data_IF_100541875446
#
_entry.id   IF_100541875446
#
_cell.length_a   1.000
_cell.length_b   1.000
_cell.length_c   1.000
_cell.angle_alpha   90.00
_cell.angle_beta   90.00
_cell.angle_gamma   90.00
#
_symmetry.space_group_name_H-M   'P 1'
#
loop_
_entity.id
_entity.type
_entity.pdbx_description
1 polymer ?
#
# COMPACT_ATOMS: atom_id res chain seq x y z
N UNK A 1 17.17 41.56 54.84
CA UNK A 1 17.58 40.32 54.32
C UNK A 1 16.25 39.29 54.23
N UNK A 2 15.95 38.79 53.52
CA UNK A 2 16.43 38.33 52.13
C UNK A 2 15.37 38.51 50.59
N UNK A 3 16.29 39.04 49.77
CA UNK A 3 15.67 38.22 48.31
C UNK A 3 15.15 36.93 48.08
N UNK A 4 14.84 36.35 47.62
CA UNK A 4 14.70 35.20 46.83
C UNK A 4 13.76 35.31 45.40
N UNK A 5 14.53 35.65 44.71
CA UNK A 5 14.29 35.57 43.35
C UNK A 5 13.79 33.92 42.69
N UNK A 6 13.26 33.84 42.42
CA UNK A 6 13.00 32.85 41.69
C UNK A 6 12.75 33.12 40.25
N UNK A 7 13.92 32.55 39.63
CA UNK A 7 14.00 32.59 37.77
C UNK A 7 12.91 31.82 37.42
N UNK A 8 12.78 31.89 36.39
CA UNK A 8 11.59 31.73 35.43
C UNK A 8 12.41 30.49 34.56
N UNK A 9 11.33 29.74 34.63
CA UNK A 9 11.13 28.58 33.92
C UNK A 9 10.77 28.72 32.34
N UNK A 10 11.60 28.99 31.38
CA UNK A 10 11.64 29.08 30.04
C UNK A 10 10.39 27.98 29.57
N UNK A 11 8.99 28.81 29.26
CA UNK A 11 8.60 27.81 28.46
C UNK A 11 8.92 27.44 26.97
N UNK A 12 9.12 25.57 27.26
CA UNK A 12 8.80 25.24 25.76
C UNK A 12 8.24 25.69 25.04
N UNK A 13 8.73 26.30 23.88
CA UNK A 13 7.66 26.88 22.53
C UNK A 13 7.55 25.98 21.57
N UNK A 14 6.85 25.21 21.73
CA UNK A 14 6.14 24.01 20.68
C UNK A 14 5.76 24.99 19.84
N UNK A 15 6.12 25.12 18.60
CA UNK A 15 5.96 25.62 17.37
C UNK A 15 4.78 25.50 17.06
N UNK A 16 3.57 26.78 17.46
CA UNK A 16 2.03 26.36 17.32
C UNK A 16 2.25 27.29 16.24
N UNK A 17 2.68 26.86 14.85
CA UNK A 17 2.56 27.49 13.14
C UNK A 17 1.25 26.80 12.82
N UNK A 18 0.62 27.43 12.69
CA UNK A 18 -0.91 26.94 12.20
C UNK A 18 -2.02 27.42 12.49
N UNK A 19 -3.07 27.23 11.96
CA UNK A 19 -4.93 27.93 12.41
C UNK A 19 -5.22 26.81 13.53
N UNK A 20 -4.45 25.74 14.13
CA UNK A 20 -5.00 24.96 14.82
C UNK A 20 -3.71 24.76 16.28
N UNK A 21 -3.97 24.45 17.54
CA UNK A 21 -3.58 24.94 18.44
C UNK A 21 -2.05 23.34 18.44
N UNK A 22 -2.19 22.59 16.98
CA UNK A 22 -1.87 21.11 17.64
C UNK A 22 -1.17 21.05 16.14
N UNK A 23 0.43 20.62 16.14
CA UNK A 23 1.05 20.16 14.87
C UNK A 23 0.73 18.57 14.78
N UNK A 24 0.85 18.23 13.48
CA UNK A 24 0.22 17.07 13.41
C UNK A 24 1.08 16.01 13.31
N UNK A 25 2.87 16.51 13.65
CA UNK A 25 3.65 15.95 14.45
C UNK A 25 3.55 15.15 15.86
N UNK A 26 3.11 16.61 16.58
CA UNK A 26 2.50 16.14 17.88
C UNK A 26 1.61 15.25 17.79
N UNK A 27 0.75 15.03 17.35
CA UNK A 27 -0.45 14.00 17.61
C UNK A 27 0.11 13.25 16.75
N UNK A 28 0.45 12.49 16.15
CA UNK A 28 1.20 10.91 15.80
C UNK A 28 1.75 11.20 17.10
N UNK A 29 2.76 11.95 17.25
CA UNK A 29 3.44 11.48 18.28
C UNK A 29 2.62 10.77 19.57
N UNK A 30 1.63 11.39 19.92
CA UNK A 30 0.75 11.69 20.45
C UNK A 30 0.25 9.69 20.80
N UNK A 31 -0.26 9.33 19.49
CA UNK A 31 -0.57 8.01 18.98
C UNK A 31 0.09 7.18 19.14
N UNK A 32 1.60 7.41 19.52
CA UNK A 32 2.90 6.10 19.99
C UNK A 32 2.37 5.89 21.31
N UNK A 33 2.57 6.82 21.89
CA UNK A 33 2.28 6.71 23.15
C UNK A 33 0.92 6.34 24.18
N UNK A 34 1.16 5.15 25.34
CA UNK A 34 -0.08 3.98 25.63
C UNK A 34 0.30 4.48 27.10
N UNK A 35 -1.26 3.90 27.57
CA UNK A 35 -1.25 3.98 29.24
C UNK A 35 -0.91 5.40 30.28
N UNK A 36 -0.28 5.24 30.86
CA UNK A 36 0.17 6.48 31.61
C UNK A 36 0.92 7.25 31.12
N UNK A 37 1.74 7.22 30.33
CA UNK A 37 2.37 7.88 29.49
C UNK A 37 1.57 8.67 28.63
N UNK A 38 0.75 8.10 27.88
CA UNK A 38 -0.40 9.29 27.07
C UNK A 38 -1.46 9.95 27.85
N UNK A 39 -1.43 9.80 29.09
CA UNK A 39 -2.26 10.28 29.84
C UNK A 39 -1.87 11.85 30.91
N UNK A 40 -0.18 11.32 31.15
CA UNK A 40 1.32 12.55 31.29
C UNK A 40 0.94 13.44 30.22
N UNK A 41 1.09 12.67 28.59
CA UNK A 41 1.65 13.75 27.43
C UNK A 41 0.43 14.41 27.54
N UNK A 42 -0.93 13.92 27.50
CA UNK A 42 -2.13 14.90 27.24
C UNK A 42 -2.07 16.31 28.34
N UNK A 43 -1.75 15.71 29.43
CA UNK A 43 -2.11 16.75 30.69
C UNK A 43 -0.65 18.07 30.46
N UNK A 44 0.57 17.44 30.61
CA UNK A 44 1.35 18.20 30.24
C UNK A 44 1.23 19.16 29.21
N UNK A 45 0.74 18.23 27.94
CA UNK A 45 0.88 19.58 26.63
C UNK A 45 -0.53 20.00 26.15
N UNK A 46 -1.77 19.25 27.02
CA UNK A 46 -2.89 20.15 26.64
C UNK A 46 -3.89 20.30 27.66
N UNK A 47 -3.41 19.75 29.06
CA UNK A 47 -4.14 20.20 30.10
C UNK A 47 -5.12 18.57 30.61
N UNK A 48 -5.66 18.28 29.46
CA UNK A 48 -6.76 17.21 29.25
C UNK A 48 -7.02 17.17 28.17
N UNK A 49 -7.76 16.05 27.88
CA UNK A 49 -8.87 15.73 26.78
C UNK A 49 -9.26 16.91 26.29
N UNK A 50 -10.08 17.36 26.84
CA UNK A 50 -10.90 18.86 26.42
C UNK A 50 -9.90 19.97 26.02
N UNK A 51 -9.34 20.47 26.43
CA UNK A 51 -7.74 20.98 26.23
C UNK A 51 -7.45 20.81 24.36
N UNK A 52 -7.57 19.57 24.79
CA UNK A 52 -6.89 18.95 22.96
C UNK A 52 -8.29 19.24 22.19
N UNK A 53 -9.70 19.31 22.77
CA UNK A 53 -11.03 19.66 21.65
C UNK A 53 -10.66 20.85 21.22
N UNK A 54 -10.24 21.61 22.60
CA UNK A 54 -10.51 23.23 21.81
C UNK A 54 -9.18 23.64 21.69
N UNK A 55 -8.12 22.97 21.03
CA UNK A 55 -7.24 22.84 20.23
C UNK A 55 -7.37 23.36 18.97
N UNK A 56 -7.85 21.91 18.55
CA UNK A 56 -8.45 21.55 17.62
C UNK A 56 -9.56 22.10 17.14
N UNK A 57 -10.14 23.00 18.01
CA UNK A 57 -11.34 23.61 17.33
C UNK A 57 -12.51 22.59 17.28
N UNK A 58 -12.68 21.95 17.95
CA UNK A 58 -14.38 20.30 17.96
C UNK A 58 -14.89 20.96 19.60
N UNK A 59 -16.02 20.60 19.71
CA UNK A 59 -16.74 20.32 20.70
C UNK A 59 -16.42 19.00 21.21
N UNK A 60 -16.51 18.42 22.29
CA UNK A 60 -16.70 16.89 22.85
C UNK A 60 -18.23 16.58 22.60
N UNK A 61 -18.90 17.46 22.94
CA UNK A 61 -20.59 17.18 22.69
C UNK A 61 -20.98 17.41 21.51
N UNK A 62 -20.59 18.63 20.68
CA UNK A 62 -21.18 18.45 19.67
C UNK A 62 -20.71 18.26 18.18
N UNK A 63 -19.42 17.87 18.75
CA UNK A 63 -18.07 17.75 17.71
C UNK A 63 -18.05 18.83 16.90
N UNK A 64 -17.63 18.64 15.04
CA UNK A 64 -17.61 20.04 14.00
C UNK A 64 -18.35 20.50 13.69
N UNK A 65 -18.38 21.46 13.35
CA UNK A 65 -19.86 22.29 13.12
C UNK A 65 -20.16 21.45 11.51
N UNK A 66 -18.99 20.81 10.50
CA UNK A 66 -19.62 19.93 9.01
C UNK A 66 -19.38 21.58 8.36
N UNK A 67 -19.40 22.63 8.42
CA UNK A 67 -18.61 23.44 7.59
C UNK A 67 -17.46 22.74 6.26
N UNK A 68 -17.86 22.60 4.84
CA UNK A 68 -16.94 22.11 4.20
C UNK A 68 -15.32 23.00 3.78
N UNK A 69 -15.63 24.03 3.91
CA UNK A 69 -14.29 24.86 4.26
C UNK A 69 -13.30 23.97 5.53
N UNK A 70 -14.10 24.13 6.50
CA UNK A 70 -13.55 23.81 7.56
C UNK A 70 -12.76 22.05 7.72
N UNK A 71 -13.51 21.44 7.11
CA UNK A 71 -13.21 20.23 6.72
C UNK A 71 -12.05 20.19 5.69
N UNK A 72 -12.15 20.73 4.54
CA UNK A 72 -11.05 20.88 3.67
C UNK A 72 -10.01 20.99 4.09
N UNK A 73 -9.50 22.29 4.94
CA UNK A 73 -8.85 22.78 5.59
C UNK A 73 -7.87 21.84 6.34
N UNK A 74 -8.54 21.25 7.24
CA UNK A 74 -8.21 20.08 7.96
C UNK A 74 -7.26 18.65 7.44
N UNK A 75 -8.42 18.04 6.00
CA UNK A 75 -7.55 17.54 5.05
C UNK A 75 -6.05 17.94 4.82
N UNK A 76 -6.06 19.14 4.80
CA UNK A 76 -4.52 19.79 4.03
C UNK A 76 -3.82 20.15 4.62
N UNK A 77 -4.06 20.02 6.48
CA UNK A 77 -3.08 20.45 7.71
C UNK A 77 -2.85 18.99 8.18
N UNK A 78 -4.37 18.27 8.19
CA UNK A 78 -3.88 16.56 8.88
C UNK A 78 -4.07 15.90 8.59
N UNK A 79 -4.32 16.14 6.70
CA UNK A 79 -3.86 14.49 5.77
C UNK A 79 -5.37 14.04 5.36
N UNK A 80 -6.16 13.21 5.01
CA UNK A 80 -7.31 12.13 4.47
C UNK A 80 -7.19 11.35 5.17
N UNK A 81 -8.48 10.65 5.58
CA UNK A 81 -8.45 9.17 6.42
C UNK A 81 -8.75 8.21 4.77
N UNK A 82 -7.32 8.01 3.88
CA UNK A 82 -7.25 7.23 2.60
C UNK A 82 -5.51 7.00 2.84
N UNK A 83 -5.29 5.57 2.83
CA UNK A 83 -4.12 4.67 2.60
C UNK A 83 -4.26 4.39 1.25
N UNK A 84 -3.22 5.14 0.56
CA UNK A 84 -3.15 5.51 -0.83
C UNK A 84 -3.03 3.47 -1.61
N UNK A 85 -3.70 2.84 -2.70
CA UNK A 85 -3.53 1.92 -2.79
C UNK A 85 -2.45 2.12 -3.79
N UNK A 86 -2.05 0.32 -3.37
CA UNK A 86 -1.03 0.19 -4.90
C UNK A 86 -1.04 0.28 -6.72
N UNK A 87 -0.27 1.01 -6.82
CA UNK A 87 -0.32 1.48 -8.10
C UNK A 87 -1.16 0.20 -9.34
N UNK A 88 -2.12 0.62 -9.87
CA UNK A 88 -2.04 -0.75 -10.98
C UNK A 88 -1.47 -0.75 -11.59
N UNK A 89 -0.69 -2.20 -12.07
CA UNK A 89 0.48 -2.86 -13.31
C UNK A 89 -0.45 -2.13 -14.51
N UNK A 90 0.63 -1.97 -15.36
CA UNK A 90 0.06 -1.30 -16.72
C UNK A 90 -0.17 -2.52 -17.24
N UNK A 91 -0.73 -2.87 -18.70
CA UNK A 91 -1.01 -3.63 -19.58
C UNK A 91 -0.05 -4.08 -19.61
N UNK A 92 1.01 -3.17 -20.47
CA UNK A 92 2.56 -3.46 -20.78
C UNK A 92 3.11 -4.19 -19.93
N UNK A 93 3.00 -4.05 -18.38
CA UNK A 93 3.71 -4.86 -17.87
C UNK A 93 3.22 -5.83 -17.36
N UNK A 94 1.48 -6.46 -17.86
CA UNK A 94 1.20 -7.17 -17.68
C UNK A 94 1.77 -8.44 -18.46
N UNK A 95 1.54 -7.95 -19.69
CA UNK A 95 2.13 -8.44 -20.82
C UNK A 95 3.60 -8.74 -20.90
N UNK A 96 4.85 -7.74 -19.95
CA UNK A 96 5.94 -8.15 -19.72
C UNK A 96 5.86 -9.36 -18.37
N UNK A 97 5.06 -9.18 -17.70
CA UNK A 97 5.07 -10.33 -16.65
C UNK A 97 4.62 -11.87 -17.31
N UNK A 98 3.64 -11.70 -18.27
CA UNK A 98 3.25 -12.83 -18.91
C UNK A 98 4.12 -13.50 -19.89
N UNK A 99 5.18 -12.25 -20.13
CA UNK A 99 6.83 -13.53 -21.42
C UNK A 99 7.53 -13.76 -20.59
N UNK A 100 7.22 -13.47 -18.99
CA UNK A 100 8.48 -14.53 -18.41
C UNK A 100 8.25 -15.73 -17.89
N UNK A 101 7.66 -16.61 -18.10
CA UNK A 101 7.00 -17.58 -17.96
C UNK A 101 7.80 -18.66 -18.58
N UNK A 102 8.84 -19.25 -17.82
CA UNK A 102 9.89 -20.01 -18.50
C UNK A 102 9.56 -21.04 -19.89
N UNK A 103 8.10 -21.42 -19.54
CA UNK A 103 7.46 -22.15 -20.72
C UNK A 103 7.43 -21.67 -22.34
N UNK A 104 7.01 -20.09 -21.98
CA UNK A 104 7.13 -19.63 -23.35
C UNK A 104 8.40 -19.04 -23.96
N UNK A 105 9.01 -18.63 -22.72
CA UNK A 105 10.12 -18.32 -23.15
C UNK A 105 11.19 -19.25 -23.77
N UNK A 106 10.84 -20.81 -23.58
CA UNK A 106 11.26 -22.42 -23.84
C UNK A 106 10.65 -22.12 -25.68
N UNK A 107 9.29 -21.38 -26.13
CA UNK A 107 8.52 -21.92 -27.14
C UNK A 107 9.02 -20.38 -27.63
N UNK A 108 8.90 -19.13 -27.34
CA UNK A 108 10.00 -18.41 -27.74
C UNK A 108 11.54 -19.06 -28.60
N UNK A 109 11.93 -18.95 -27.90
CA UNK A 109 13.70 -19.07 -28.24
C UNK A 109 13.76 -20.61 -29.52
N UNK A 110 12.72 -21.52 -29.74
CA UNK A 110 12.46 -22.58 -30.37
C UNK A 110 12.03 -22.25 -31.76
N UNK A 111 10.76 -21.19 -31.92
CA UNK A 111 9.87 -20.69 -33.13
C UNK A 111 11.22 -19.64 -33.66
N UNK A 112 12.02 -19.11 -32.60
CA UNK A 112 13.40 -18.14 -33.63
C UNK A 112 14.15 -18.74 -33.65
N UNK A 113 14.98 -20.26 -33.43
CA UNK A 113 15.40 -21.22 -33.89
C UNK A 113 15.14 -21.73 -35.07
N UNK A 114 13.69 -22.11 -34.78
CA UNK A 114 13.40 -22.09 -36.03
C UNK A 114 13.49 -21.58 -37.49
N UNK A 115 12.71 -20.39 -37.26
CA UNK A 115 12.58 -19.31 -37.96
C UNK A 115 14.39 -19.03 -39.01
N UNK A 116 15.50 -19.20 -37.62
CA UNK A 116 16.66 -18.93 -38.30
C UNK A 116 17.10 -19.61 -38.93
N UNK A 117 16.82 -21.10 -38.90
CA UNK A 117 17.24 -22.05 -39.71
C UNK A 117 16.13 -22.31 -40.42
N UNK A 118 15.45 -21.91 -41.30
CA UNK A 118 14.52 -21.47 -42.19
C UNK A 118 15.12 -20.14 -43.24
N UNK A 119 15.83 -19.55 -42.70
CA UNK A 119 16.37 -18.15 -43.73
C UNK A 119 18.03 -19.05 -43.50
N UNK A 120 18.70 -19.97 -42.74
CA UNK A 120 20.14 -19.98 -43.35
C UNK A 120 20.06 -21.50 -44.53
N UNK A 121 19.83 -20.97 -45.14
CA UNK A 121 20.44 -21.99 -46.72
C UNK A 121 22.09 -22.66 -46.56
N UNK A 122 22.66 -23.60 -46.24
CA UNK A 122 23.75 -23.99 -46.72
C UNK A 122 23.97 -23.86 -47.88
N UNK A 123 24.73 -24.14 -49.14
CA UNK A 123 25.22 -24.13 -50.51
C UNK A 123 24.87 -25.57 -50.91
N UNK A 124 25.08 -26.02 -50.02
CA UNK A 124 24.99 -28.40 -50.25
C UNK A 124 24.47 -28.39 -49.02
N UNK A 125 23.70 -29.08 -49.47
CA UNK A 125 23.07 -30.24 -48.14
C UNK A 125 21.72 -31.02 -48.90
N UNK A 126 22.18 -32.38 -48.92
CA UNK A 126 21.16 -33.03 -49.58
C UNK A 126 20.57 -33.14 -48.34
N UNK A 127 18.86 -33.47 -48.54
CA UNK A 127 17.58 -33.41 -47.48
C UNK A 127 18.04 -34.71 -46.85
N UNK A 128 18.33 -35.00 -45.73
CA UNK A 128 18.57 -36.17 -44.58
C UNK A 128 16.70 -35.93 -43.89
N UNK A 129 15.64 -36.25 -44.04
CA UNK A 129 14.36 -35.86 -43.15
C UNK A 129 14.23 -36.56 -42.16
N UNK A 130 15.12 -36.19 -41.01
CA UNK A 130 14.90 -36.30 -39.97
C UNK A 130 13.60 -35.93 -38.81
N UNK A 131 12.44 -36.51 -39.61
CA UNK A 131 11.17 -35.34 -39.04
C UNK A 131 9.44 -36.75 -39.48
N UNK A 132 9.55 -37.26 -39.77
CA UNK A 132 8.61 -38.03 -40.30
C UNK A 132 7.35 -38.43 -39.34
N UNK A 133 6.30 -36.98 -39.20
CA UNK A 133 5.19 -37.45 -38.62
C UNK A 133 4.26 -37.37 -39.84
N UNK A 134 3.32 -38.32 -39.94
CA UNK A 134 2.39 -38.43 -40.66
C UNK A 134 1.79 -37.64 -41.37
N UNK A 135 1.59 -37.39 -42.84
CA UNK A 135 -0.24 -37.56 -43.51
C UNK A 135 0.61 -36.03 -44.34
N UNK A 136 0.84 -36.57 -45.39
CA UNK A 136 -0.32 -36.36 -46.98
C UNK A 136 0.06 -35.45 -47.98
N UNK A 137 0.79 -35.75 -49.02
CA UNK A 137 0.58 -35.21 -50.34
C UNK A 137 1.99 -34.18 -51.28
N UNK A 138 2.62 -34.56 -51.55
CA UNK A 138 3.95 -33.87 -52.71
C UNK A 138 3.17 -32.18 -53.06
N UNK A 139 3.81 -31.13 -52.50
CA UNK A 139 3.69 -29.90 -53.31
C UNK A 139 4.89 -29.04 -52.76
N UNK A 140 5.63 -28.82 -54.32
CA UNK A 140 7.13 -28.21 -54.20
C UNK A 140 7.08 -26.63 -53.96
N UNK A 141 6.52 -26.95 -53.02
CA UNK A 141 6.84 -25.02 -52.14
C UNK A 141 7.33 -25.31 -50.74
N UNK A 142 7.76 -26.85 -50.55
CA UNK A 142 8.63 -27.45 -49.23
C UNK A 142 9.37 -25.75 -48.53
N UNK A 143 10.27 -25.42 -49.84
CA UNK A 143 11.54 -23.91 -49.84
C UNK A 143 10.86 -22.97 -49.06
N UNK A 144 9.81 -22.89 -49.86
CA UNK A 144 8.75 -21.12 -49.02
C UNK A 144 8.21 -21.52 -47.79
N UNK A 145 8.01 -22.66 -47.66
CA UNK A 145 7.10 -22.42 -46.46
C UNK A 145 8.03 -23.09 -44.83
N UNK A 146 9.17 -23.25 -45.35
CA UNK A 146 9.53 -23.26 -44.15
C UNK A 146 9.32 -22.21 -42.68
N UNK A 147 9.58 -21.13 -42.77
CA UNK A 147 9.26 -19.76 -42.50
C UNK A 147 8.19 -20.07 -41.72
N UNK A 148 7.13 -20.35 -42.19
CA UNK A 148 5.71 -20.80 -41.61
C UNK A 148 5.34 -21.23 -40.95
N UNK A 149 6.31 -22.31 -39.81
CA UNK A 149 6.27 -22.87 -38.87
C UNK A 149 6.66 -22.33 -37.41
N UNK A 150 8.16 -21.51 -37.90
CA UNK A 150 8.43 -21.03 -36.89
C UNK A 150 7.49 -19.67 -36.59
N UNK A 151 6.74 -18.75 -37.40
CA UNK A 151 6.10 -17.68 -37.55
C UNK A 151 4.76 -18.15 -37.25
N UNK A 152 4.03 -19.39 -36.88
CA UNK A 152 3.20 -20.08 -36.55
C UNK A 152 3.26 -19.82 -35.15
N UNK A 153 4.31 -20.55 -34.62
CA UNK A 153 4.34 -20.53 -33.52
C UNK A 153 4.67 -19.25 -32.51
N UNK A 154 5.05 -18.54 -33.34
CA UNK A 154 5.63 -16.81 -32.74
C UNK A 154 3.99 -16.06 -32.77
N UNK A 155 3.29 -16.46 -33.79
CA UNK A 155 2.34 -15.72 -33.53
C UNK A 155 1.07 -16.66 -32.19
N UNK A 156 1.32 -18.02 -31.99
CA UNK A 156 0.39 -18.52 -30.98
C UNK A 156 0.89 -17.67 -29.63
N UNK A 157 2.38 -18.00 -29.61
CA UNK A 157 2.17 -17.32 -28.32
C UNK A 157 2.21 -15.63 -28.06
N UNK A 158 2.22 -15.35 -29.20
CA UNK A 158 2.03 -13.97 -29.17
C UNK A 158 0.29 -13.58 -28.78
N UNK A 159 -0.76 -14.42 -29.39
CA UNK A 159 -2.08 -14.78 -29.35
C UNK A 159 -1.86 -15.13 -27.67
N UNK A 160 -1.35 -15.98 -27.25
CA UNK A 160 -1.62 -16.45 -25.52
C UNK A 160 -1.43 -15.39 -24.74
N UNK A 161 -0.66 -14.76 -24.85
CA UNK A 161 0.50 -14.03 -23.91
C UNK A 161 -0.73 -12.37 -24.13
N UNK A 162 -1.11 -11.76 -25.13
CA UNK A 162 -2.21 -10.93 -25.33
C UNK A 162 -3.53 -11.60 -24.45
N UNK A 163 -3.64 -13.06 -24.88
CA UNK A 163 -5.43 -13.24 -24.00
C UNK A 163 -5.35 -12.85 -23.01
N UNK A 164 -3.94 -13.46 -22.11
CA UNK A 164 -3.83 -14.00 -20.65
C UNK A 164 -3.39 -12.56 -20.19
N UNK A 165 -2.98 -11.58 -21.05
CA UNK A 165 -2.53 -10.07 -19.87
C UNK A 165 -3.91 -9.30 -19.95
N UNK A 166 -4.66 -9.40 -21.42
CA UNK A 166 -5.95 -9.15 -21.45
C UNK A 166 -7.25 -9.59 -20.61
N UNK A 167 -7.00 -11.10 -19.96
CA UNK A 167 -7.68 -11.63 -18.39
C UNK A 167 -7.51 -10.86 -17.39
N UNK A 168 -6.17 -11.01 -17.35
CA UNK A 168 -5.73 -10.14 -15.77
C UNK A 168 -5.65 -9.06 -15.48
N UNK A 169 -5.50 -7.96 -16.39
CA UNK A 169 -6.42 -6.62 -16.81
C UNK A 169 -7.51 -6.44 -16.10
N UNK A 170 -8.23 -7.33 -16.94
CA UNK A 170 -9.85 -7.32 -17.18
C UNK A 170 -10.15 -8.06 -15.34
N UNK A 171 -9.49 -9.03 -14.97
CA UNK A 171 -9.29 -9.48 -12.95
C UNK A 171 -9.01 -8.57 -12.49
N UNK A 172 -7.80 -7.56 -12.63
CA UNK A 172 -7.41 -6.38 -11.73
C UNK A 172 -8.48 -5.27 -11.95
N UNK A 173 -8.90 -4.65 -12.60
CA UNK A 173 -9.94 -3.97 -13.32
C UNK A 173 -11.30 -4.19 -11.87
N UNK A 174 -11.85 -5.47 -12.14
CA UNK A 174 -13.11 -6.26 -11.34
C UNK A 174 -12.30 -6.16 -9.97
N UNK A 175 -11.22 -6.56 -9.44
CA UNK A 175 -10.75 -6.09 -7.97
C UNK A 175 -11.09 -4.93 -8.01
N UNK A 176 -10.24 -3.78 -8.11
CA UNK A 176 -10.52 -2.58 -8.20
C UNK A 176 -11.72 -2.09 -8.16
N UNK A 177 -12.68 -2.20 -9.11
CA UNK A 177 -14.05 -1.95 -8.81
C UNK A 177 -14.86 -2.39 -7.67
N UNK A 178 -14.52 -3.76 -7.24
CA UNK A 178 -15.34 -4.19 -5.97
C UNK A 178 -14.69 -3.46 -4.78
N UNK A 179 -13.37 -2.99 -4.37
CA UNK A 179 -12.64 -2.08 -3.47
C UNK A 179 -13.09 -1.49 -3.34
N UNK A 180 -13.32 -0.14 -4.01
CA UNK A 180 -13.86 1.21 -4.42
C UNK A 180 -15.09 1.17 -3.92
N UNK A 181 -16.27 0.01 -4.34
CA UNK A 181 -17.53 0.18 -3.73
C UNK A 181 -17.56 -0.22 -2.50
N UNK A 182 -16.91 -1.24 -1.72
CA UNK A 182 -16.09 -1.49 -0.66
C UNK A 182 -15.91 -0.48 0.68
N UNK A 183 -15.31 0.22 0.09
CA UNK A 183 -14.69 1.48 0.63
C UNK A 183 -15.59 2.66 0.66
N UNK A 184 -16.34 3.09 -0.26
CA UNK A 184 -17.94 3.67 -0.47
C UNK A 184 -18.68 3.54 0.70
N UNK A 185 -18.78 2.29 1.05
CA UNK A 185 -20.56 1.76 1.68
C UNK A 185 -19.71 1.62 2.92
N UNK A 186 -18.47 1.42 3.78
CA UNK A 186 -18.61 1.64 4.46
C UNK A 186 -18.41 2.72 5.53
N UNK A 187 -19.76 3.08 6.33
CA UNK A 187 -19.99 4.37 7.20
C UNK A 187 -19.70 4.37 8.32
N UNK A 188 -18.97 5.77 9.32
CA UNK A 188 -18.77 5.44 10.38
C UNK A 188 -20.23 6.96 11.10
N UNK A 189 -20.27 6.29 12.34
CA UNK A 189 -21.20 7.65 13.10
C UNK A 189 -20.30 8.85 13.44
N UNK A 190 -20.01 9.67 13.24
CA UNK A 190 -19.11 10.75 14.14
C UNK A 190 -20.75 11.68 14.39
N UNK A 191 -20.20 12.95 15.36
CA UNK A 191 -20.77 13.68 16.08
C UNK A 191 -20.82 15.09 15.11
N UNK A 192 -21.38 15.86 14.27
CA UNK A 192 -21.36 17.01 13.65
C UNK A 192 -22.57 18.26 13.81
N UNK A 193 -22.70 19.29 14.45
CA UNK A 193 -22.88 20.49 14.73
C UNK A 193 -24.35 19.55 15.42
N UNK A 194 -23.58 18.94 16.44
CA UNK A 194 -24.65 18.47 17.30
C UNK A 194 -25.41 16.96 17.28
N UNK A 195 -25.54 16.70 16.12
CA UNK A 195 -25.86 15.81 15.66
C UNK A 195 -25.17 14.20 15.14
N UNK A 196 -25.71 12.82 15.48
CA UNK A 196 -25.09 11.54 15.29
C UNK A 196 -25.39 11.93 13.68
N UNK A 197 -23.96 11.70 12.85
CA UNK A 197 -24.37 11.22 11.29
C UNK A 197 -23.50 10.42 10.97
N UNK A 198 -24.06 9.52 9.93
CA UNK A 198 -23.06 8.75 9.30
C UNK A 198 -22.74 8.86 8.02
N UNK A 199 -21.13 8.82 8.07
CA UNK A 199 -20.30 9.56 7.29
C UNK A 199 -19.43 8.42 6.86
N UNK A 200 -18.90 8.82 5.15
CA UNK A 200 -18.27 7.41 4.88
C UNK A 200 -16.87 7.31 5.65
N UNK A 201 -16.15 6.73 5.50
CA UNK A 201 -14.40 6.31 6.86
C UNK A 201 -13.45 7.02 6.07
N UNK A 202 -13.53 7.35 4.49
CA UNK A 202 -12.44 7.85 4.01
C UNK A 202 -13.03 9.68 4.43
N UNK A 203 -14.29 10.41 4.89
CA UNK A 203 -14.46 11.39 5.23
C UNK A 203 -14.23 12.02 6.56
N UNK A 204 -13.91 10.94 7.40
CA UNK A 204 -13.49 11.32 8.61
C UNK A 204 -11.78 12.13 8.69
N UNK A 205 -12.12 13.21 9.45
CA UNK A 205 -10.72 13.87 9.59
C UNK A 205 -10.47 14.40 11.29
N UNK A 206 -9.39 15.07 11.55
CA UNK A 206 -8.99 15.28 12.38
C UNK A 206 -9.76 16.06 13.28
N UNK A 207 -9.79 15.63 14.81
CA UNK A 207 -10.90 16.67 15.29
C UNK A 207 -12.64 16.31 15.36
N UNK A 208 -13.20 15.58 14.56
CA UNK A 208 -14.50 14.61 13.97
C UNK A 208 -14.35 13.87 15.51
N UNK A 209 -15.68 14.23 16.10
CA UNK A 209 -16.23 13.05 17.65
C UNK A 209 -16.45 12.24 17.43
N UNK A 210 -15.93 10.60 16.99
CA UNK A 210 -16.62 9.44 16.15
C UNK A 210 -17.19 8.70 17.79
N UNK A 211 -18.62 8.01 17.03
CA UNK A 211 -19.38 7.21 18.22
C UNK A 211 -19.34 5.76 18.13
N UNK A 212 -18.60 5.48 18.69
CA UNK A 212 -18.47 4.10 18.69
C UNK A 212 -19.30 3.16 19.56
N UNK A 213 -19.63 1.98 18.99
CA UNK A 213 -20.76 0.89 19.59
C UNK A 213 -19.75 -0.14 19.47
N UNK A 214 -20.41 -1.59 20.15
CA UNK A 214 -20.16 -3.26 20.20
C UNK A 214 -20.38 -3.12 18.58
N UNK A 215 -18.90 -3.98 17.91
CA UNK A 215 -18.47 -4.30 16.64
C UNK A 215 -18.23 -3.90 15.72
N UNK A 216 -17.91 -2.54 16.14
CA UNK A 216 -17.33 -1.26 15.12
C UNK A 216 -15.82 -1.43 15.07
N UNK A 217 -15.36 -1.46 13.85
CA UNK A 217 -14.35 -1.58 13.41
C UNK A 217 -13.50 0.05 13.50
N UNK A 218 -12.49 0.47 14.34
CA UNK A 218 -12.03 1.73 14.70
C UNK A 218 -11.42 1.97 13.31
N UNK A 219 -12.25 3.13 12.40
CA UNK A 219 -11.21 3.82 11.30
C UNK A 219 -10.12 4.64 11.21
N UNK A 220 -10.18 5.07 12.33
CA UNK A 220 -9.12 5.56 12.71
C UNK A 220 -8.16 6.18 14.22
N UNK A 221 -7.08 6.48 14.45
CA UNK A 221 -6.65 6.82 15.50
C UNK A 221 -7.13 7.59 16.65
N UNK A 222 -7.05 7.76 17.87
CA UNK A 222 -8.02 8.89 18.64
C UNK A 222 -7.88 8.38 20.62
N UNK A 223 -8.48 9.71 20.95
CA UNK A 223 -8.47 9.15 22.43
C UNK A 223 -10.05 9.53 22.91
N UNK A 224 -10.18 8.50 23.93
CA UNK A 224 -11.30 8.35 24.22
C UNK A 224 -11.85 9.44 25.16
N UNK A 225 -12.65 10.38 24.52
CA UNK A 225 -13.95 11.53 25.34
C UNK A 225 -14.34 10.80 26.59
N UNK A 226 -15.32 9.57 26.01
CA UNK A 226 -16.12 9.25 27.00
C UNK A 226 -16.43 7.82 26.91
N UNK A 227 -16.37 6.64 27.95
CA UNK A 227 -16.58 4.96 27.43
C UNK A 227 -17.43 4.66 28.75
N UNK A 228 -18.54 3.46 28.44
CA UNK A 228 -19.08 2.71 29.09
C UNK A 228 -18.89 1.53 28.96
N UNK A 229 -17.74 0.81 29.66
CA UNK A 229 -17.13 -0.81 29.84
C UNK A 229 -16.75 -1.24 28.56
N UNK A 230 -16.14 0.29 27.94
CA UNK A 230 -15.40 -0.22 26.59
C UNK A 230 -14.01 -1.22 26.69
N UNK A 231 -14.22 -2.72 25.81
CA UNK A 231 -13.28 -2.95 25.65
C UNK A 231 -13.14 -3.37 24.24
N UNK A 232 -11.73 -3.28 23.61
CA UNK A 232 -11.27 -3.49 22.37
C UNK A 232 -9.97 -4.68 22.09
N UNK A 233 -10.21 -5.33 21.23
CA UNK A 233 -9.39 -6.44 20.66
C UNK A 233 -8.34 -5.56 19.41
N UNK A 234 -6.97 -5.67 20.31
CA UNK A 234 -5.88 -5.10 20.11
C UNK A 234 -4.99 -6.28 18.86
N UNK A 235 -5.78 -7.44 19.16
CA UNK A 235 -4.83 -8.94 18.33
C UNK A 235 -4.10 -7.84 17.09
N UNK A 236 -4.88 -7.57 15.77
CA UNK A 236 -4.63 -7.13 15.05
C UNK A 236 -3.37 -6.07 14.83
N UNK A 237 -2.61 -5.16 15.56
CA UNK A 237 -2.03 -4.53 15.91
C UNK A 237 -0.85 -5.13 16.52
N UNK A 238 -0.98 -5.74 17.77
CA UNK A 238 -0.10 -5.80 18.91
C UNK A 238 -0.08 -7.71 19.37
N UNK A 239 -1.17 -8.63 18.37
CA UNK A 239 -0.72 -10.09 18.14
C UNK A 239 -1.43 -10.71 19.60
N UNK A 240 -1.58 -9.81 20.74
CA UNK A 240 -2.23 -9.88 21.76
C UNK A 240 -3.46 -10.13 21.54
N UNK A 241 -4.11 -11.29 21.95
CA UNK A 241 -5.53 -12.09 21.73
C UNK A 241 -6.51 -11.71 23.09
N UNK A 242 -5.92 -10.69 24.45
CA UNK A 242 -6.76 -10.41 25.22
C UNK A 242 -7.52 -9.04 25.15
N UNK A 243 -8.81 -9.17 25.64
CA UNK A 243 -9.52 -7.77 25.60
C UNK A 243 -9.13 -6.25 26.65
N UNK A 244 -8.61 -5.49 25.99
CA UNK A 244 -8.04 -3.90 26.64
C UNK A 244 -8.80 -3.50 26.74
N UNK A 245 -9.31 -3.08 28.09
CA UNK A 245 -10.00 -2.02 29.13
C UNK A 245 -9.57 -0.99 28.57
N UNK A 246 -10.66 -0.11 28.06
CA UNK A 246 -10.36 1.57 27.85
C UNK A 246 -10.86 2.47 28.68
N UNK A 247 -10.00 3.05 29.34
CA UNK A 247 -10.51 4.24 30.63
C UNK A 247 -10.16 5.53 30.39
N UNK A 248 -10.02 6.73 30.76
CA UNK A 248 -10.01 8.07 30.79
C UNK A 248 -8.70 7.92 31.38
N UNK A 249 -8.59 7.47 32.82
CA UNK A 249 -7.83 6.98 33.77
C UNK A 249 -6.51 6.24 33.46
N UNK A 250 -6.69 5.15 32.86
CA UNK A 250 -6.11 4.32 32.77
C UNK A 250 -5.63 3.96 31.62
N UNK A 251 -6.19 4.10 29.91
CA UNK A 251 -5.46 3.85 28.73
C UNK A 251 -6.82 4.47 27.87
N UNK A 252 -6.48 5.92 27.63
CA UNK A 252 -7.99 6.49 27.02
C UNK A 252 -7.42 6.20 25.55
N UNK A 253 -6.15 5.51 24.80
CA UNK A 253 -5.50 5.32 23.34
C UNK A 253 -6.77 4.65 22.73
N UNK A 254 -6.96 4.85 20.98
CA UNK A 254 -7.73 3.90 20.55
C UNK A 254 -7.12 4.45 19.54
N UNK A 255 -6.92 2.97 18.54
CA UNK A 255 -6.30 2.35 17.58
C UNK A 255 -7.32 2.56 16.66
N UNK A 256 -6.86 2.84 15.01
CA UNK A 256 -7.52 1.87 13.87
C UNK A 256 -7.25 0.31 13.36
N UNK A 257 -8.12 -0.11 12.75
CA UNK A 257 -7.83 -1.42 12.61
C UNK A 257 -8.26 -2.75 14.01
N UNK A 258 -8.63 -1.60 15.01
CA UNK A 258 -8.92 -2.56 16.37
C UNK A 258 -10.25 -3.14 16.38
N UNK A 259 -11.29 -3.63 16.95
CA UNK A 259 -12.20 -3.99 16.77
C UNK A 259 -12.76 -3.96 18.39
N UNK A 260 -14.47 -3.80 18.78
CA UNK A 260 -14.94 -2.82 19.87
C UNK A 260 -15.81 -4.38 20.23
N UNK A 261 -14.99 -4.86 21.49
CA UNK A 261 -15.84 -6.40 21.86
C UNK A 261 -16.40 -6.40 23.01
N UNK A 262 -16.21 -4.94 23.14
CA UNK A 262 -17.59 -4.37 24.57
C UNK A 262 -17.92 -3.20 24.58
N UNK A 263 -19.02 -2.97 24.96
CA UNK A 263 -19.14 -1.33 25.38
C UNK A 263 -19.46 -0.40 24.48
N UNK A 264 -19.07 0.71 24.95
CA UNK A 264 -19.51 1.98 23.73
C UNK A 264 -18.58 3.16 24.56
N UNK A 265 -18.83 4.17 23.51
CA UNK A 265 -17.98 5.44 23.78
C UNK A 265 -17.90 6.72 22.65
N UNK A 266 -17.06 7.52 23.03
CA UNK A 266 -16.73 8.85 22.39
C UNK A 266 -15.77 9.17 22.07
N UNK A 267 -14.74 9.18 20.89
CA UNK A 267 -13.59 9.32 20.88
C UNK A 267 -13.57 10.77 19.81
N UNK A 268 -12.25 11.20 20.38
CA UNK A 268 -11.68 12.33 19.37
C UNK A 268 -10.57 11.73 18.57
N UNK A 269 -10.99 11.97 16.84
CA UNK A 269 -10.00 11.96 16.04
C UNK A 269 -9.07 12.55 16.48
N UNK A 270 -7.95 11.75 16.06
CA UNK A 270 -6.10 12.68 16.39
C UNK A 270 -5.22 12.07 15.34
N UNK A 271 -5.48 11.21 14.80
CA UNK A 271 -4.60 10.84 13.03
C UNK A 271 -5.48 9.87 12.56
N UNK A 272 -5.22 9.92 11.01
CA UNK A 272 -6.14 9.69 10.20
C UNK A 272 -5.13 9.22 8.85
N UNK A 273 -5.68 8.26 7.98
CA UNK A 273 -5.40 7.45 6.92
C UNK A 273 -3.57 7.11 7.42
N UNK A 274 -2.64 7.36 6.55
CA UNK A 274 -1.08 7.36 6.61
C UNK A 274 0.17 7.98 7.94
N UNK A 275 -1.21 8.80 8.62
CA UNK A 275 -1.01 9.10 9.93
C UNK A 275 -1.29 8.30 10.86
N UNK A 276 -2.23 7.20 11.00
CA UNK A 276 -2.72 6.41 12.12
C UNK A 276 -1.35 5.35 12.31
N UNK A 277 -1.43 4.84 13.25
CA UNK A 277 -0.60 3.66 13.86
C UNK A 277 -0.40 2.72 12.46
N UNK A 278 -2.19 2.12 12.48
CA UNK A 278 -1.78 0.85 11.65
C UNK A 278 -1.64 1.98 9.40
N UNK A 279 -1.65 2.55 9.69
CA UNK A 279 -1.06 3.57 8.05
C UNK A 279 0.04 3.76 8.27
N UNK A 280 1.12 3.99 9.16
CA UNK A 280 2.60 3.65 9.28
C UNK A 280 2.72 2.29 8.96
N UNK A 281 2.16 1.41 10.38
CA UNK A 281 2.51 0.17 9.45
C UNK A 281 2.44 -0.57 8.26
N UNK A 282 1.43 -0.16 7.37
CA UNK A 282 0.78 -0.60 6.31
C UNK A 282 1.70 0.17 5.28
N UNK A 283 2.24 1.54 5.70
CA UNK A 283 3.52 2.51 5.08
C UNK A 283 4.78 1.62 4.67
N UNK A 284 5.10 1.10 5.75
CA UNK A 284 6.08 0.37 5.90
C UNK A 284 6.45 -0.96 5.19
N UNK A 285 5.55 -2.15 5.62
CA UNK A 285 5.37 -3.21 4.96
C UNK A 285 4.92 -3.09 3.63
N UNK A 286 4.47 -1.97 2.88
CA UNK A 286 4.58 -1.46 1.32
C UNK A 286 5.57 -1.50 0.94
N UNK A 287 6.38 0.03 1.35
CA UNK A 287 7.69 -0.05 1.54
C UNK A 287 8.88 -1.32 0.98
N UNK A 288 8.76 -2.27 2.42
CA UNK A 288 9.58 -3.55 2.24
C UNK A 288 8.92 -4.36 0.85
N UNK A 289 8.13 -4.57 -0.07
CA UNK A 289 7.43 -5.25 -0.86
C UNK A 289 8.12 -4.63 -2.23
N UNK A 290 7.98 -3.56 -2.39
CA UNK A 290 8.32 -2.67 -3.61
C UNK A 290 10.14 -2.26 -3.47
N UNK A 291 10.87 -2.56 -2.06
CA UNK A 291 12.37 -2.90 -2.03
C UNK A 291 12.17 -4.34 -2.65
N UNK A 292 11.83 -5.19 -2.10
CA UNK A 292 12.02 -6.58 -2.86
C UNK A 292 12.11 -6.87 -4.07
N UNK A 293 10.84 -6.20 -4.94
CA UNK A 293 10.71 -6.30 -6.24
C UNK A 293 11.73 -5.35 -6.97
N UNK A 294 12.62 -4.52 -6.21
CA UNK A 294 13.54 -3.82 -6.54
C UNK A 294 15.33 -4.60 -6.57
N UNK A 295 15.34 -5.25 -5.30
CA UNK A 295 16.44 -5.84 -4.90
C UNK A 295 16.41 -7.59 -5.94
N UNK A 296 15.28 -8.29 -6.57
CA UNK A 296 15.79 -9.34 -7.20
C UNK A 296 15.48 -8.55 -8.75
N UNK A 297 15.40 -7.53 -9.41
CA UNK A 297 16.01 -6.77 -10.49
C UNK A 297 17.21 -6.46 -10.57
N UNK A 298 17.45 -5.91 -9.28
CA UNK A 298 19.18 -5.50 -9.12
C UNK A 298 19.71 -6.78 -9.07
N UNK A 299 19.32 -8.25 -8.23
CA UNK A 299 20.18 -8.93 -8.89
C UNK A 299 20.57 -9.82 -9.80
N UNK A 300 19.06 -9.66 -10.97
CA UNK A 300 19.21 -9.90 -12.04
C UNK A 300 20.22 -9.45 -13.00
N UNK A 301 19.74 -7.91 -13.02
CA UNK A 301 20.93 -7.11 -13.55
C UNK A 301 22.13 -7.49 -13.61
N UNK A 302 22.88 -8.02 -12.14
CA UNK A 302 23.86 -7.98 -11.55
C UNK A 302 24.58 -9.05 -12.44
N UNK A 303 23.56 -10.25 -12.28
CA UNK A 303 23.87 -12.13 -12.96
C UNK A 303 24.28 -11.69 -14.24
N UNK A 304 23.33 -10.73 -15.45
CA UNK A 304 23.48 -10.49 -17.06
C UNK A 304 25.00 -10.17 -16.90
N UNK A 305 25.14 -8.81 -16.06
CA UNK A 305 26.72 -8.12 -16.17
C UNK A 305 27.53 -9.10 -15.87
N UNK A 306 27.52 -10.43 -14.95
CA UNK A 306 28.85 -10.87 -14.66
C UNK A 306 29.03 -12.40 -16.23
N UNK A 307 27.46 -12.24 -16.17
CA UNK A 307 28.02 -13.40 -17.67
C UNK A 307 28.26 -12.76 -19.44
N UNK A 308 28.27 -11.17 -18.95
CA UNK A 308 28.37 -10.68 -20.66
C UNK A 308 29.70 -10.34 -20.20
N UNK A 309 30.56 -10.21 -18.72
CA UNK A 309 31.99 -10.19 -18.78
C UNK A 309 32.41 -11.52 -18.56
N UNK A 310 32.28 -12.16 -18.65
CA UNK A 310 32.72 -13.96 -18.46
C UNK A 310 32.70 -14.07 -20.14
N UNK A 311 32.09 -13.79 -20.90
CA UNK A 311 32.12 -14.17 -22.60
C UNK A 311 32.68 -13.41 -23.28
N UNK A 312 32.71 -11.73 -22.61
CA UNK A 312 34.08 -10.94 -23.52
C UNK A 312 35.45 -10.79 -22.72
N UNK A 313 35.70 -12.05 -21.65
CA UNK A 313 36.81 -12.36 -21.37
C UNK A 313 37.44 -13.75 -22.19
N UNK A 314 36.29 -14.55 -22.84
CA UNK A 314 36.62 -16.00 -23.59
C UNK A 314 36.88 -15.69 -24.62
N UNK A 315 36.25 -14.43 -25.37
CA UNK A 315 36.29 -13.43 -26.65
C UNK A 315 37.59 -13.09 -26.86
N UNK A 316 37.53 -12.06 -26.02
CA UNK A 316 39.12 -11.65 -25.97
C UNK A 316 40.50 -12.50 -26.04
N UNK A 317 40.51 -13.43 -25.15
CA UNK A 317 41.18 -14.92 -24.97
C UNK A 317 41.40 -15.30 -25.96
N UNK A 318 40.17 -15.82 -27.04
CA UNK A 318 40.55 -16.70 -28.17
C UNK A 318 40.83 -15.85 -29.66
N UNK A 319 40.64 -14.51 -29.22
CA UNK A 319 41.46 -13.81 -30.16
C UNK A 319 42.88 -13.57 -30.36
N UNK A 320 43.94 -13.02 -28.96
CA UNK A 320 44.75 -13.23 -28.75
C UNK A 320 45.60 -14.62 -29.16
N UNK A 321 45.09 -15.53 -29.24
CA UNK A 321 46.03 -16.60 -29.55
C UNK A 321 45.52 -17.15 -31.16
N UNK A 322 45.50 -16.00 -31.49
CA UNK A 322 45.60 -16.48 -33.33
C UNK A 322 46.15 -15.47 -34.12
N UNK A 323 47.17 -14.50 -33.72
CA UNK A 323 47.95 -13.88 -33.84
C UNK A 323 49.51 -14.07 -33.74
#
# INVERSE_FOLDING_TARGET
MANNSYSGVKNSTANHDGDFGCSLKDLRSLMELRGAEAIGKIGESYGDVQGLCTRLKTSPVDGLSGQPADIDKRKEVFGQNLIPPKKPKTFLQLVWEALQDVTLIILEVAAIVSLGLSFYRPPDAEREHCGSAAGGVEDDGEAEAGWIEGAAILLSVVCVVLVTAFNDWSKEKQFRGLQSRIEQEQKFAVVRGGQVIQIPVAEIVVGDVAQIKYGDLLPSDGILIQGNDLKIDESSLTGESDHVKKTLDRDPMLLSGTHVMEGSGKMLVTAVGENSQTGIIFALLGASEDDDDDEEEKEAKKKEKKEKKEKKKQDGAAENRKK
#
